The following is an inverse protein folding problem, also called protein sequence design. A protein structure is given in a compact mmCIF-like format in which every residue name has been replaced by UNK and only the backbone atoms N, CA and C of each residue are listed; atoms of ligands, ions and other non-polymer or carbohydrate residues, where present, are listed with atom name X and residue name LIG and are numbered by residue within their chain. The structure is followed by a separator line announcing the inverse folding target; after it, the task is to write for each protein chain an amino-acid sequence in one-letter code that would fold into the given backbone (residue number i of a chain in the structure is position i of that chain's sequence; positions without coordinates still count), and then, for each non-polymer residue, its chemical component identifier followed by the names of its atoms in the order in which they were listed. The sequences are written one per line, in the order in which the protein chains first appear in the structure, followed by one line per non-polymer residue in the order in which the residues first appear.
data_IF_519656574842
#
_entry.id   IF_519656574842
#
_cell.length_a   1.000
_cell.length_b   1.000
_cell.length_c   1.000
_cell.angle_alpha   90.00
_cell.angle_beta   90.00
_cell.angle_gamma   90.00
#
_symmetry.space_group_name_H-M   'P 1'
#
loop_
_entity.id
_entity.type
_entity.pdbx_description
1 polymer ?
#
# COMPACT_ATOMS: atom_id res chain seq x y z
N UNK A 1 12.42 -4.60 -4.09
CA UNK A 1 11.81 -3.14 -4.42
C UNK A 1 10.44 -3.23 -5.17
N UNK A 2 9.79 -1.89 -4.40
CA UNK A 2 8.46 -2.10 -4.65
C UNK A 2 7.97 -0.81 -5.58
N UNK A 3 6.89 -0.55 -6.40
CA UNK A 3 6.69 0.37 -6.73
C UNK A 3 5.15 0.80 -6.76
N UNK A 4 4.97 2.49 -5.97
CA UNK A 4 3.64 2.76 -5.63
C UNK A 4 3.11 3.59 -6.98
N UNK A 5 2.02 3.75 -7.17
CA UNK A 5 1.56 4.21 -8.32
C UNK A 5 1.61 4.32 -9.46
N UNK A 6 3.10 3.45 -9.77
CA UNK A 6 3.79 3.88 -11.12
C UNK A 6 4.58 5.00 -11.33
N UNK A 7 4.67 4.95 -10.02
CA UNK A 7 6.46 5.89 -9.71
C UNK A 7 7.32 6.15 -8.54
N UNK A 8 6.60 5.88 -7.41
CA UNK A 8 7.50 5.80 -6.40
C UNK A 8 7.78 4.50 -5.97
N UNK A 9 9.02 4.18 -5.56
CA UNK A 9 9.94 3.16 -5.35
C UNK A 9 10.65 3.28 -3.84
N UNK A 10 10.02 2.56 -3.01
CA UNK A 10 10.55 2.00 -1.64
C UNK A 10 11.04 0.71 -2.20
N UNK A 11 11.88 0.56 -0.74
CA UNK A 11 13.04 -0.11 -0.47
C UNK A 11 12.33 -1.56 0.06
N UNK A 12 11.89 -2.78 -0.29
CA UNK A 12 11.37 -3.87 -0.22
C UNK A 12 12.09 -4.66 1.02
N UNK A 13 11.54 -4.85 1.99
CA UNK A 13 12.51 -6.14 3.17
C UNK A 13 11.10 -7.32 2.95
N UNK A 14 11.69 -8.55 4.00
CA UNK A 14 11.32 -9.62 4.28
C UNK A 14 9.87 -9.66 5.23
N UNK A 15 9.26 -9.61 4.95
CA UNK A 15 7.73 -9.74 5.91
C UNK A 15 7.09 -8.25 5.96
N UNK A 16 7.74 -7.09 5.21
CA UNK A 16 6.73 -6.11 4.45
C UNK A 16 5.07 -6.47 4.68
N UNK A 17 4.28 -5.63 5.02
CA UNK A 17 2.96 -5.80 4.65
C UNK A 17 2.66 -4.35 4.29
N UNK A 18 1.27 -4.28 4.02
CA UNK A 18 0.87 -3.11 3.23
C UNK A 18 0.76 -1.70 4.38
N UNK A 19 0.39 -2.41 5.66
CA UNK A 19 0.43 -1.11 6.92
C UNK A 19 1.95 -0.28 6.69
N UNK A 20 3.19 -1.60 6.55
CA UNK A 20 4.54 -0.65 6.51
C UNK A 20 4.72 -0.27 5.04
N UNK A 21 4.14 -0.52 4.51
CA UNK A 21 4.47 0.33 3.27
C UNK A 21 3.40 1.75 3.20
N UNK A 22 2.45 1.70 3.87
CA UNK A 22 1.80 2.89 3.88
C UNK A 22 2.17 4.03 5.23
N UNK A 23 3.10 3.34 6.20
CA UNK A 23 4.01 3.46 6.99
C UNK A 23 5.03 4.88 6.56
N UNK A 24 5.97 3.91 5.47
CA UNK A 24 7.09 4.48 5.11
C UNK A 24 6.88 5.87 3.86
N UNK A 25 5.57 5.74 3.48
CA UNK A 25 4.95 6.80 2.47
C UNK A 25 4.82 7.80 3.68
N UNK A 26 4.41 7.45 4.94
CA UNK A 26 3.98 8.61 5.94
C UNK A 26 2.46 8.76 5.75
N UNK A 27 1.78 7.70 5.34
CA UNK A 27 0.34 7.48 5.31
C UNK A 27 -0.42 7.49 6.45
N UNK A 28 -0.50 7.51 7.98
CA UNK A 28 -1.09 6.94 9.05
C UNK A 28 -2.27 6.78 9.08
N UNK A 29 -3.13 7.64 8.85
CA UNK A 29 -4.87 6.93 8.91
C UNK A 29 -5.66 7.86 8.45
N UNK A 30 -5.63 7.69 6.91
CA UNK A 30 -6.56 8.14 6.40
C UNK A 30 -7.64 7.27 5.62
N UNK A 31 -8.55 7.44 4.66
CA UNK A 31 -9.40 6.39 4.20
C UNK A 31 -8.43 6.37 2.79
N UNK A 32 -8.13 5.00 2.85
CA UNK A 32 -7.39 5.04 1.80
C UNK A 32 -7.82 3.73 0.87
N UNK A 33 -7.44 3.67 -0.12
CA UNK A 33 -7.66 1.93 -0.74
C UNK A 33 -6.68 2.05 -1.14
N UNK A 34 -6.12 0.72 -0.83
CA UNK A 34 -4.71 0.13 -1.58
C UNK A 34 -5.12 -1.05 -2.49
N UNK A 35 -4.44 -0.73 -3.16
CA UNK A 35 -4.01 -2.64 -4.29
C UNK A 35 -3.00 -2.81 -3.99
N UNK A 36 -2.57 -4.66 -4.49
CA UNK A 36 -1.87 -5.06 -4.68
C UNK A 36 -1.33 -6.25 -6.05
N UNK A 37 -0.57 -5.37 -6.71
CA UNK A 37 -0.47 -6.41 -8.00
C UNK A 37 -2.11 -6.85 -8.78
N UNK A 38 -2.78 -5.59 -8.19
CA UNK A 38 -4.27 -5.07 -9.04
C UNK A 38 -5.35 -5.85 -8.16
N UNK A 39 -5.05 -6.57 -6.82
CA UNK A 39 -5.88 -7.19 -6.50
C UNK A 39 -6.05 -5.99 -5.03
N UNK A 40 -7.34 -5.65 -5.07
CA UNK A 40 -7.78 -4.70 -3.95
C UNK A 40 -7.65 -5.52 -2.75
N UNK A 41 -7.24 -4.91 -1.62
CA UNK A 41 -6.59 -5.18 0.05
C UNK A 41 -7.71 -4.30 1.06
N UNK A 42 -8.55 -5.39 1.66
CA UNK A 42 -9.49 -5.08 2.48
C UNK A 42 -8.59 -3.90 3.77
N UNK A 43 -9.24 -2.82 4.30
CA UNK A 43 -8.44 -2.17 5.30
C UNK A 43 -8.09 -3.21 6.45
N UNK A 44 -8.43 -4.30 6.52
CA UNK A 44 -8.54 -4.95 7.87
C UNK A 44 -7.83 -5.75 8.34
N UNK A 45 -6.97 -5.88 6.28
CA UNK A 45 -5.94 -6.75 6.12
C UNK A 45 -4.41 -6.09 6.50
N UNK A 46 -4.26 -4.85 6.34
CA UNK A 46 -3.04 -3.87 5.92
C UNK A 46 -2.18 -4.51 7.09
N UNK A 47 -2.42 -4.99 8.21
CA UNK A 47 -1.16 -5.20 8.98
C UNK A 47 -1.06 -6.52 8.87
N UNK A 48 -1.65 -7.36 7.87
CA UNK A 48 -1.82 -9.26 7.54
C UNK A 48 -1.59 -9.45 6.49
N UNK A 49 -1.46 -8.35 5.74
CA UNK A 49 -1.36 -8.58 3.87
C UNK A 49 0.20 -8.21 3.46
N UNK A 50 0.98 -9.24 3.48
CA UNK A 50 2.36 -9.66 3.13
C UNK A 50 2.87 -8.90 1.58
N UNK A 51 3.27 -8.07 1.64
CA UNK A 51 3.71 -7.55 0.15
C UNK A 51 4.74 -8.44 -0.16
N UNK A 52 4.77 -9.22 -1.76
CA UNK A 52 5.98 -9.54 -2.16
C UNK A 52 6.86 -8.44 -3.23
N UNK A 53 8.11 -8.98 -2.95
CA UNK A 53 9.05 -8.56 -3.85
C UNK A 53 9.07 -8.30 -4.95
N UNK A 54 8.99 -6.87 -5.69
CA UNK A 54 8.67 -6.40 -6.79
C UNK A 54 7.43 -6.39 -7.18
N UNK A 55 6.31 -6.04 -6.13
CA UNK A 55 4.79 -5.81 -6.16
C UNK A 55 4.89 -4.32 -6.40
N UNK A 56 3.81 -4.60 -7.34
CA UNK A 56 3.15 -2.80 -7.39
C UNK A 56 1.79 -2.88 -7.01
N UNK A 57 2.03 -1.17 -6.03
CA UNK A 57 0.35 -1.08 -5.24
C UNK A 57 0.08 0.18 -6.16
N UNK A 58 -0.76 0.21 -5.94
CA UNK A 58 -1.98 1.67 -6.00
C UNK A 58 -1.82 2.23 -4.46
N UNK A 59 -2.38 3.06 -4.58
CA UNK A 59 -2.57 3.86 -2.92
C UNK A 59 -3.43 4.93 -3.43
N UNK A 60 -4.52 5.11 -3.06
CA UNK A 60 -5.56 6.30 -3.65
C UNK A 60 -6.37 6.73 -2.04
N UNK A 61 -6.47 8.22 -1.95
CA UNK A 61 -6.65 8.79 -0.81
C UNK A 61 -8.49 8.75 -1.59
N UNK A 62 -9.87 8.37 -0.57
CA UNK A 62 -11.00 8.54 -0.58
C UNK A 62 -11.41 9.69 -0.22
N UNK A 63 -11.83 10.82 -1.41
CA UNK A 63 -12.06 11.68 -1.03
C UNK A 63 -13.90 11.64 -1.55
N UNK A 64 -14.39 12.01 0.12
CA UNK A 64 -15.92 12.28 -0.02
C UNK A 64 -16.12 13.65 -0.79
N UNK A 65 -16.91 13.04 -1.85
CA UNK A 65 -17.25 14.40 -3.05
C UNK A 65 -18.89 14.79 -2.26
N UNK A 66 -18.58 16.15 -2.03
CA UNK A 66 -19.65 16.40 -1.04
C UNK A 66 -21.13 17.36 -2.18
#
# INVERSE_FOLDING_TARGET
MLTINDRDRIEWRPGMTVRDVLDAMGYTYALITVTVDGELVEEDDYDHRAVPDGAALNVFHLAHGG
#
